data_IF_293515583304
#
_entry.id   IF_293515583304
#
_cell.length_a   1.000
_cell.length_b   1.000
_cell.length_c   1.000
_cell.angle_alpha   90.00
_cell.angle_beta   90.00
_cell.angle_gamma   90.00
#
_symmetry.space_group_name_H-M   'P 1'
#
loop_
_entity.id
_entity.type
_entity.pdbx_description
1 polymer ?
#
# COMPACT_ATOMS: atom_id res chain seq x y z
N UNK A 1 -11.26 6.93 -27.32
CA UNK A 1 -10.50 7.69 -28.21
C UNK A 1 -8.99 7.31 -26.97
N UNK A 2 -9.24 6.91 -25.76
CA UNK A 2 -7.69 6.65 -25.00
C UNK A 2 -7.03 5.62 -25.03
N UNK A 3 -7.50 4.74 -26.19
CA UNK A 3 -6.61 3.64 -26.08
C UNK A 3 -5.62 3.65 -27.81
N UNK A 4 -6.08 4.49 -28.26
CA UNK A 4 -4.91 4.11 -29.96
C UNK A 4 -3.58 5.26 -30.25
N UNK A 5 -3.80 5.83 -28.76
CA UNK A 5 -2.36 6.81 -28.75
C UNK A 5 -1.36 6.14 -28.01
N UNK A 6 -1.87 5.39 -26.82
CA UNK A 6 -0.74 4.94 -25.91
C UNK A 6 -0.24 3.34 -26.12
N UNK A 7 -1.10 2.42 -26.98
CA UNK A 7 -0.92 1.31 -26.98
C UNK A 7 -0.05 1.24 -28.75
N UNK A 8 1.23 0.55 -28.89
CA UNK A 8 1.79 0.11 -29.99
C UNK A 8 0.74 -0.59 -30.56
N UNK A 9 0.68 -0.57 -32.13
CA UNK A 9 0.48 -1.43 -32.44
C UNK A 9 0.94 -3.13 -32.37
N UNK A 10 0.17 -4.33 -31.60
CA UNK A 10 0.61 -4.82 -31.00
C UNK A 10 0.83 -5.69 -29.42
N UNK A 11 0.61 -3.97 -28.97
CA UNK A 11 0.09 -4.14 -27.30
C UNK A 11 -0.66 -5.10 -27.03
N UNK A 12 -0.61 -6.58 -26.12
CA UNK A 12 -1.61 -7.21 -25.97
C UNK A 12 -2.36 -6.88 -24.37
N UNK A 13 -3.15 -6.30 -24.73
CA UNK A 13 -3.84 -6.24 -23.05
C UNK A 13 -4.43 -7.32 -22.23
N UNK A 14 -4.18 -7.55 -21.07
CA UNK A 14 -5.07 -8.31 -20.25
C UNK A 14 -6.90 -7.92 -20.42
N UNK A 15 -7.14 -9.62 -21.07
CA UNK A 15 -9.05 -9.39 -21.14
C UNK A 15 -9.60 -9.08 -20.14
N UNK A 16 -9.24 -9.36 -18.99
CA UNK A 16 -9.83 -9.01 -17.82
C UNK A 16 -9.34 -8.47 -16.52
N UNK A 17 -9.72 -8.30 -15.65
CA UNK A 17 -8.74 -7.19 -14.40
C UNK A 17 -8.10 -8.82 -13.51
N UNK A 18 -8.77 -10.08 -13.66
CA UNK A 18 -7.95 -11.45 -12.83
C UNK A 18 -6.39 -11.44 -14.33
N UNK A 19 -6.69 -11.78 -14.93
CA UNK A 19 -5.49 -11.40 -16.28
C UNK A 19 -4.64 -10.88 -15.94
N UNK A 20 -5.35 -9.22 -15.92
CA UNK A 20 -4.52 -8.01 -15.70
C UNK A 20 -3.87 -8.01 -14.19
N UNK A 21 -4.20 -8.42 -13.45
CA UNK A 21 -4.08 -8.93 -11.65
C UNK A 21 -2.63 -9.91 -11.87
N UNK A 22 -2.67 -10.96 -12.78
CA UNK A 22 -2.00 -12.30 -12.84
C UNK A 22 -0.40 -11.69 -13.33
N UNK A 23 -0.52 -10.91 -14.70
CA UNK A 23 0.15 -10.39 -15.48
C UNK A 23 1.13 -9.15 -14.45
N UNK A 24 0.87 -8.42 -13.45
CA UNK A 24 1.09 -7.83 -12.47
C UNK A 24 1.96 -8.34 -11.67
N UNK A 25 1.29 -9.58 -11.44
CA UNK A 25 1.83 -10.58 -9.96
C UNK A 25 3.15 -10.86 -10.80
N UNK A 26 2.85 -11.70 -11.98
CA UNK A 26 3.93 -12.68 -12.77
C UNK A 26 5.57 -11.12 -12.85
N UNK A 27 5.31 -10.35 -13.59
CA UNK A 27 5.99 -9.28 -14.01
C UNK A 27 7.22 -8.90 -12.66
N UNK A 28 6.25 -8.91 -11.65
CA UNK A 28 6.84 -8.54 -10.73
C UNK A 28 7.47 -7.26 -10.32
N UNK A 29 6.62 -6.31 -10.88
CA UNK A 29 6.42 -4.92 -10.37
C UNK A 29 6.60 -5.13 -8.63
N UNK A 30 7.77 -5.56 -8.07
CA UNK A 30 7.91 -5.81 -6.73
C UNK A 30 7.58 -4.95 -5.73
N UNK A 31 6.15 -4.86 -4.84
CA UNK A 31 6.07 -3.61 -4.19
C UNK A 31 5.83 -4.00 -3.24
N UNK A 32 6.77 -3.52 -2.14
CA UNK A 32 6.66 -3.86 -0.50
C UNK A 32 5.31 -2.95 0.08
N UNK A 33 4.56 -3.66 0.91
CA UNK A 33 3.74 -3.11 1.69
C UNK A 33 3.96 -2.15 2.46
N UNK A 34 4.43 -1.05 2.81
CA UNK A 34 4.79 -0.21 3.99
C UNK A 34 4.20 0.63 4.90
N UNK A 35 4.07 0.31 6.32
CA UNK A 35 2.99 0.77 6.65
C UNK A 35 3.71 2.40 6.75
N UNK A 36 2.25 3.36 6.68
CA UNK A 36 2.11 4.67 6.27
C UNK A 36 1.21 5.12 7.49
N UNK A 37 1.49 6.46 7.48
CA UNK A 37 0.60 7.64 8.80
C UNK A 37 -0.87 7.69 8.30
N UNK A 38 -1.59 7.76 8.45
CA UNK A 38 -2.98 7.95 8.35
C UNK A 38 -3.58 9.23 7.60
N UNK A 39 -2.28 10.07 8.07
CA UNK A 39 -3.09 11.17 7.09
C UNK A 39 -1.73 11.70 5.80
N UNK A 40 -1.24 10.20 5.64
CA UNK A 40 0.42 10.11 4.30
C UNK A 40 1.10 11.21 4.70
N UNK A 41 1.59 11.54 5.86
CA UNK A 41 2.93 12.26 6.01
C UNK A 41 4.25 11.39 5.72
N UNK A 42 4.44 10.23 6.13
CA UNK A 42 5.19 9.71 6.24
C UNK A 42 4.80 8.21 6.01
N UNK A 43 6.19 7.54 5.78
CA UNK A 43 6.27 6.51 5.66
C UNK A 43 7.28 5.97 6.91
N UNK A 44 6.34 4.30 7.36
CA UNK A 44 7.19 3.94 8.75
C UNK A 44 8.37 2.69 8.24
N UNK A 45 9.55 3.87 7.36
CA UNK A 45 10.30 2.89 6.86
C UNK A 45 11.70 3.26 7.18
N UNK A 46 13.19 2.39 7.24
CA UNK A 46 14.07 2.27 7.76
C UNK A 46 14.69 3.10 9.12
N UNK A 47 15.12 4.19 9.13
CA UNK A 47 14.89 5.44 10.73
C UNK A 47 13.73 5.51 11.54
N UNK A 48 12.72 5.39 10.94
CA UNK A 48 11.32 5.57 11.08
C UNK A 48 10.34 4.23 11.40
N UNK A 49 10.93 3.18 11.28
CA UNK A 49 10.52 1.92 11.22
C UNK A 49 9.93 1.28 12.41
N UNK A 50 10.50 1.76 13.69
CA UNK A 50 10.12 1.90 14.80
C UNK A 50 9.41 2.59 15.60
N UNK A 51 8.94 3.58 15.21
CA UNK A 51 7.74 5.11 15.65
C UNK A 51 6.49 3.89 15.69
N UNK A 52 6.19 4.30 16.66
CA UNK A 52 4.46 4.18 16.90
C UNK A 52 3.50 5.60 16.54
N UNK A 53 4.24 6.81 16.36
CA UNK A 53 3.60 7.85 15.75
C UNK A 53 4.52 8.97 14.59
N UNK A 54 3.83 9.22 14.04
CA UNK A 54 4.24 10.20 12.73
C UNK A 54 4.89 11.35 14.05
N UNK A 55 6.16 11.74 13.78
CA UNK A 55 6.86 12.50 13.84
C UNK A 55 6.13 14.23 13.18
N UNK A 56 5.27 14.42 12.35
CA UNK A 56 4.91 15.05 11.51
C UNK A 56 3.76 15.76 12.07
N UNK A 57 2.86 15.07 12.07
CA UNK A 57 1.01 14.98 12.51
C UNK A 57 0.77 14.58 14.20
N UNK A 58 1.61 13.48 14.50
CA UNK A 58 1.62 13.26 15.49
C UNK A 58 0.25 12.07 15.90
N UNK A 59 0.00 11.77 14.45
CA UNK A 59 -1.11 10.78 14.87
C UNK A 59 -0.70 9.27 14.90
N UNK A 60 -1.05 8.44 15.53
CA UNK A 60 -1.09 7.15 15.77
C UNK A 60 -0.56 6.39 14.56
N UNK A 61 0.63 5.73 14.33
CA UNK A 61 0.26 4.76 13.43
C UNK A 61 -0.67 3.55 13.23
N UNK A 62 -1.36 3.16 14.60
CA UNK A 62 -1.93 1.96 14.75
C UNK A 62 -3.93 2.05 14.29
N UNK A 63 -4.39 1.89 13.58
CA UNK A 63 -5.66 1.96 13.40
C UNK A 63 -6.61 1.77 14.30
N UNK A 64 -7.44 2.22 14.89
CA UNK A 64 -7.96 1.99 16.06
C UNK A 64 -9.36 1.46 15.18
N UNK A 65 -9.57 0.18 16.20
CA UNK A 65 -11.01 -1.16 15.72
C UNK A 65 -12.58 0.34 16.62
N UNK A 66 -12.96 0.54 15.18
CA UNK A 66 -13.86 1.59 15.63
C UNK A 66 -15.32 0.91 16.45
N UNK A 67 -15.41 -0.43 16.50
CA UNK A 67 -16.32 -1.09 17.54
C UNK A 67 -15.89 -1.52 18.76
N UNK A 68 -14.58 -1.86 19.25
CA UNK A 68 -13.73 -1.48 20.30
C UNK A 68 -13.19 -0.99 20.86
N UNK A 69 -12.73 0.25 20.32
CA UNK A 69 -11.97 1.39 20.02
C UNK A 69 -10.57 0.80 20.67
N UNK A 70 -10.22 -0.08 20.12
CA UNK A 70 -8.98 -0.53 20.41
C UNK A 70 -8.18 -0.46 19.61
N UNK A 71 -6.35 -0.88 19.93
CA UNK A 71 -5.89 -0.57 18.58
C UNK A 71 -5.34 -2.37 17.96
N UNK A 72 -5.70 -3.38 19.20
CA UNK A 72 -5.51 -4.47 18.97
C UNK A 72 -6.95 -4.83 18.20
N UNK A 73 -6.65 -5.88 16.59
CA UNK A 73 -8.36 -6.45 16.40
C UNK A 73 -8.40 -7.93 17.53
N UNK A 74 -9.56 -9.07 17.34
CA UNK A 74 -10.00 -9.84 17.80
C UNK A 74 -9.12 -10.87 17.68
N UNK A 75 -8.13 -10.58 16.99
CA UNK A 75 -6.85 -11.78 17.21
C UNK A 75 -5.39 -11.32 17.58
N UNK A 76 -5.41 -9.84 18.51
CA UNK A 76 -4.34 -9.87 19.25
C UNK A 76 -3.50 -8.69 18.20
N UNK A 77 -3.88 -8.70 17.17
CA UNK A 77 -3.02 -7.76 15.85
C UNK A 77 -3.01 -6.61 15.86
N UNK A 78 -1.73 -5.31 16.02
CA UNK A 78 -1.79 -4.16 15.67
C UNK A 78 -1.78 -3.88 14.10
N UNK A 79 -3.11 -3.30 13.54
CA UNK A 79 -3.23 -3.08 12.27
C UNK A 79 -2.95 -1.77 12.14
N UNK A 80 -1.14 -1.18 10.77
CA UNK A 80 -1.64 -0.44 10.72
C UNK A 80 -1.93 0.10 8.96
N UNK A 81 -2.39 1.31 8.66
CA UNK A 81 -2.29 1.93 7.44
C UNK A 81 -1.01 1.77 6.26
N UNK A 82 -1.78 1.11 5.39
CA UNK A 82 -0.39 0.15 4.72
C UNK A 82 -0.25 0.85 3.15
N UNK A 83 0.78 1.26 2.67
CA UNK A 83 0.91 1.89 0.98
C UNK A 83 1.85 0.76 0.39
N UNK A 84 1.54 0.57 -0.59
CA UNK A 84 2.69 0.08 -2.04
C UNK A 84 3.56 0.74 -2.38
N UNK A 85 4.79 0.41 -2.42
CA UNK A 85 5.94 1.20 -2.73
C UNK A 85 6.79 0.06 -3.97
N UNK A 86 7.37 0.54 -5.30
CA UNK A 86 8.45 -0.13 -5.46
C UNK A 86 9.22 -0.53 -5.04
N UNK A 87 10.37 -1.43 -5.08
CA UNK A 87 11.27 -1.43 -4.48
C UNK A 87 12.36 -0.75 -4.90
N UNK A 88 12.29 0.31 -5.73
CA UNK A 88 13.22 0.98 -6.38
C UNK A 88 13.19 2.69 -6.12
N UNK A 89 12.24 3.32 -4.94
CA UNK A 89 12.36 4.23 -4.17
C UNK A 89 13.00 4.21 -3.30
#
# INVERSE_FOLDING_TARGET
MLKEELLTDGANLPNSYYEAKKIIKELALSYNKIDACTNDCILYWKEDSQLDSCKVCGASRWKIDTHSKETRNKKGKKIAIQRAYAIFL
#
